data_IF_332545027787
#
_entry.id   IF_332545027787
#
_cell.length_a   1.000
_cell.length_b   1.000
_cell.length_c   1.000
_cell.angle_alpha   90.00
_cell.angle_beta   90.00
_cell.angle_gamma   90.00
#
_symmetry.space_group_name_H-M   'P 1'
#
loop_
_entity.id
_entity.type
_entity.pdbx_description
1 polymer ?
#
# COMPACT_ATOMS: atom_id res chain seq x y z
N UNK A 1 -23.69 -25.95 3.25
CA UNK A 1 -23.62 -24.86 3.29
C UNK A 1 -23.15 -24.14 1.48
N UNK A 2 -24.78 -23.67 0.99
CA UNK A 2 -24.69 -23.18 -0.13
C UNK A 2 -24.27 -21.86 -0.79
N UNK A 3 -24.05 -22.15 -2.15
CA UNK A 3 -23.37 -20.33 -2.50
C UNK A 3 -24.54 -19.23 -2.20
N UNK A 4 -25.86 -19.50 -2.38
CA UNK A 4 -26.98 -18.37 -1.59
C UNK A 4 -27.45 -18.63 -0.13
N UNK A 5 -26.79 -19.40 0.73
CA UNK A 5 -26.22 -18.85 2.15
C UNK A 5 -25.32 -18.22 2.33
N UNK A 6 -24.34 -18.09 1.73
CA UNK A 6 -23.16 -17.45 1.67
C UNK A 6 -24.19 -16.00 1.57
N UNK A 7 -24.30 -15.68 0.49
CA UNK A 7 -25.15 -14.55 0.07
C UNK A 7 -26.32 -13.87 0.87
N UNK A 8 -26.73 -14.73 1.42
CA UNK A 8 -27.38 -14.21 2.37
C UNK A 8 -27.24 -13.90 3.34
N UNK A 9 -25.90 -14.56 4.15
CA UNK A 9 -25.48 -13.87 4.95
C UNK A 9 -24.54 -12.41 4.92
N UNK A 10 -23.75 -12.77 3.89
CA UNK A 10 -23.41 -11.30 3.74
C UNK A 10 -24.10 -10.04 3.65
N UNK A 11 -25.16 -10.36 3.23
CA UNK A 11 -26.75 -9.28 3.03
C UNK A 11 -27.16 -8.85 4.43
N UNK A 12 -27.03 -9.73 5.36
CA UNK A 12 -27.77 -9.68 6.65
C UNK A 12 -26.67 -8.91 8.11
N UNK A 13 -25.68 -9.31 7.75
CA UNK A 13 -24.32 -8.26 8.60
C UNK A 13 -24.07 -7.13 8.27
N UNK A 14 -24.41 -6.54 9.29
CA UNK A 14 -23.82 -4.79 9.60
C UNK A 14 -22.11 -5.61 9.66
N UNK A 15 -21.48 -5.02 8.56
CA UNK A 15 -20.00 -5.17 9.09
C UNK A 15 -19.50 -5.05 10.42
N UNK A 16 -18.90 -5.97 11.72
CA UNK A 16 -18.20 -5.49 12.38
C UNK A 16 -17.04 -4.89 12.43
N UNK A 17 -16.87 -4.22 13.25
CA UNK A 17 -15.67 -2.78 13.81
C UNK A 17 -14.57 -3.14 12.80
N UNK A 18 -14.20 -4.54 13.42
CA UNK A 18 -12.97 -5.77 13.21
C UNK A 18 -12.84 -5.64 11.45
N UNK A 19 -14.32 -5.86 10.96
CA UNK A 19 -14.17 -6.38 9.49
C UNK A 19 -13.88 -5.13 8.75
N UNK A 20 -14.65 -3.86 9.49
CA UNK A 20 -14.40 -2.41 8.83
C UNK A 20 -12.80 -2.36 8.19
N UNK A 21 -11.78 -2.37 9.66
CA UNK A 21 -10.60 -2.16 10.03
C UNK A 21 -9.95 -2.89 9.15
N UNK A 22 -10.22 -4.51 8.84
CA UNK A 22 -9.29 -5.46 7.35
C UNK A 22 -9.75 -4.47 5.96
N UNK A 23 -10.99 -3.87 5.83
CA UNK A 23 -11.08 -3.51 4.65
C UNK A 23 -10.80 -2.52 4.21
N UNK A 24 -10.46 -1.44 5.26
CA UNK A 24 -9.85 0.10 5.01
C UNK A 24 -8.70 -0.45 4.68
N UNK A 25 -7.67 -1.31 5.43
CA UNK A 25 -6.65 -1.88 5.27
C UNK A 25 -6.10 -2.32 4.15
N UNK A 26 -6.92 -3.28 3.65
CA UNK A 26 -6.73 -3.65 1.89
C UNK A 26 -7.17 -2.27 1.15
N UNK A 27 -8.18 -1.43 1.16
CA UNK A 27 -8.35 -0.76 0.35
C UNK A 27 -6.96 0.52 0.53
N UNK A 28 -6.62 0.75 1.67
CA UNK A 28 -5.62 1.96 2.00
C UNK A 28 -4.07 1.54 1.44
N UNK A 29 -3.85 0.31 1.34
CA UNK A 29 -3.13 -0.17 0.53
C UNK A 29 -2.91 -0.44 -0.51
N UNK A 30 -3.87 -0.74 -1.90
CA UNK A 30 -4.30 -0.91 -3.17
C UNK A 30 -4.37 0.52 -3.45
N UNK A 31 -4.48 1.43 -3.02
CA UNK A 31 -4.77 3.11 -3.48
C UNK A 31 -3.20 3.26 -3.39
N UNK A 32 -2.47 2.98 -2.21
CA UNK A 32 -0.96 3.38 -2.15
C UNK A 32 0.08 2.72 -3.13
N UNK A 33 -0.16 1.46 -3.48
CA UNK A 33 0.47 0.63 -4.47
C UNK A 33 -0.14 1.43 -6.00
N UNK A 34 -0.95 1.41 -6.16
CA UNK A 34 -0.86 2.23 -7.62
C UNK A 34 -0.99 3.43 -7.93
N UNK A 35 -1.14 4.60 -6.73
CA UNK A 35 -0.54 5.65 -6.73
C UNK A 35 0.92 5.82 -6.77
N UNK A 36 1.73 5.27 -6.14
CA UNK A 36 3.16 4.54 -6.26
C UNK A 36 4.07 4.49 -7.41
N UNK A 37 2.97 3.20 -8.43
CA UNK A 37 2.43 2.37 -9.42
C UNK A 37 2.87 4.01 -10.31
N UNK A 38 2.10 4.92 -10.50
CA UNK A 38 1.68 5.75 -11.12
C UNK A 38 2.71 6.98 -10.97
N UNK A 39 3.34 7.13 -10.00
CA UNK A 39 4.36 8.05 -9.71
C UNK A 39 6.13 7.29 -10.02
N UNK A 40 6.05 6.06 -10.22
CA UNK A 40 7.20 5.62 -10.63
C UNK A 40 7.27 5.68 -11.91
N UNK A 41 6.10 6.36 -12.93
CA UNK A 41 6.18 5.94 -14.21
C UNK A 41 6.81 7.52 -14.56
N UNK A 42 6.87 8.31 -13.97
CA UNK A 42 7.28 9.76 -13.85
C UNK A 42 9.02 9.88 -13.88
N UNK A 43 8.93 8.74 -13.26
CA UNK A 43 11.11 8.43 -13.28
C UNK A 43 11.31 8.32 -14.41
N UNK A 44 12.83 8.92 -14.52
CA UNK A 44 13.39 8.86 -16.06
C UNK A 44 13.54 7.31 -15.87
N UNK A 45 13.77 6.32 -15.40
CA UNK A 45 14.54 5.06 -15.58
C UNK A 45 13.28 3.98 -14.25
N UNK A 46 13.08 3.40 -14.41
CA UNK A 46 12.58 1.96 -13.74
C UNK A 46 13.30 1.57 -12.63
N UNK A 47 13.74 1.65 -11.04
CA UNK A 47 14.46 0.90 -10.90
C UNK A 47 14.70 -0.54 -10.67
N UNK A 48 15.44 -1.49 -9.88
CA UNK A 48 16.04 -2.90 -10.03
C UNK A 48 15.29 -3.43 -8.75
N UNK A 49 14.38 -4.98 -9.49
CA UNK A 49 14.44 -5.66 -8.73
C UNK A 49 15.51 -6.78 -8.48
N UNK A 50 15.23 -7.27 -7.30
CA UNK A 50 16.22 -9.03 -6.85
C UNK A 50 15.94 -10.05 -8.03
N UNK A 51 16.61 -10.59 -8.39
CA UNK A 51 16.43 -11.69 -8.85
C UNK A 51 15.47 -13.47 -8.14
N UNK A 52 15.64 -12.80 -6.97
CA UNK A 52 14.62 -13.95 -6.05
C UNK A 52 13.41 -13.30 -5.43
N UNK A 53 12.94 -12.31 -6.43
CA UNK A 53 11.73 -11.21 -5.59
C UNK A 53 10.59 -12.09 -6.38
N UNK A 54 9.55 -12.30 -5.74
CA UNK A 54 8.39 -12.94 -6.81
C UNK A 54 7.22 -12.03 -6.15
N UNK A 55 6.65 -11.95 -7.15
CA UNK A 55 5.31 -11.23 -7.42
C UNK A 55 4.95 -9.57 -7.65
N UNK A 56 4.35 -8.95 -8.23
CA UNK A 56 3.91 -7.73 -8.53
C UNK A 56 4.08 -6.66 -7.72
N UNK A 57 3.71 -6.99 -6.68
CA UNK A 57 3.71 -6.28 -5.31
C UNK A 57 5.05 -5.69 -4.89
N UNK A 58 5.79 -7.41 -4.59
CA UNK A 58 6.86 -7.11 -3.80
C UNK A 58 8.40 -6.67 -5.02
N UNK A 59 7.73 -6.56 -6.08
CA UNK A 59 8.65 -6.15 -7.21
C UNK A 59 8.36 -4.72 -7.44
N UNK A 60 7.47 -4.02 -6.97
CA UNK A 60 7.37 -2.69 -7.16
C UNK A 60 7.68 -2.13 -5.81
N UNK A 61 8.06 -2.42 -4.89
CA UNK A 61 8.30 -1.88 -3.57
C UNK A 61 9.81 -2.61 -3.67
N UNK A 62 10.51 -3.42 -4.43
CA UNK A 62 12.00 -3.92 -4.61
C UNK A 62 12.50 -2.28 -5.78
N UNK A 63 11.59 -1.94 -6.94
CA UNK A 63 12.00 -1.03 -7.29
C UNK A 63 12.20 0.37 -6.63
N UNK A 64 11.04 0.78 -5.87
CA UNK A 64 11.38 2.08 -5.29
C UNK A 64 12.04 1.60 -3.97
N UNK A 65 12.71 1.07 -3.85
CA UNK A 65 13.58 0.69 -2.54
C UNK A 65 15.00 0.92 -3.58
N UNK A 66 14.98 0.40 -4.83
CA UNK A 66 16.35 0.53 -5.68
C UNK A 66 16.13 1.24 -6.62
N UNK A 67 15.78 2.69 -6.57
CA UNK A 67 15.93 3.47 -7.63
C UNK A 67 16.82 3.26 -8.55
N UNK A 68 16.85 3.76 -10.11
CA UNK A 68 17.75 3.88 -11.00
C UNK A 68 18.82 4.51 -10.56
N UNK A 69 19.97 4.64 -11.05
CA UNK A 69 21.00 5.81 -11.01
C UNK A 69 21.03 7.59 -11.83
N UNK A 70 19.79 7.27 -12.56
CA UNK A 70 19.53 8.05 -13.05
C UNK A 70 18.82 9.17 -12.85
N UNK A 71 17.94 8.70 -11.64
CA UNK A 71 17.13 9.16 -10.25
C UNK A 71 17.50 10.80 -10.26
N UNK A 72 17.45 11.74 -9.91
CA UNK A 72 18.10 12.86 -8.89
C UNK A 72 18.24 12.39 -7.48
N UNK A 73 18.57 12.76 -6.74
CA UNK A 73 19.15 12.75 -5.30
C UNK A 73 17.28 12.95 -4.33
N UNK A 74 16.81 13.72 -4.93
CA UNK A 74 15.44 14.02 -4.50
C UNK A 74 14.40 12.73 -4.75
N UNK A 75 14.43 11.94 -6.08
CA UNK A 75 13.76 11.27 -6.50
C UNK A 75 14.41 10.11 -5.90
N UNK A 76 15.64 9.61 -5.46
CA UNK A 76 16.14 8.62 -5.20
C UNK A 76 15.40 8.64 -3.48
N UNK A 77 15.57 10.06 -2.40
CA UNK A 77 15.23 10.17 -1.31
C UNK A 77 13.58 9.56 -1.23
N UNK A 78 12.83 10.05 -2.44
CA UNK A 78 11.30 10.23 -2.39
C UNK A 78 11.02 8.24 -2.52
N UNK A 79 11.51 7.69 -3.65
CA UNK A 79 11.05 6.69 -3.95
C UNK A 79 11.82 5.66 -2.45
N UNK A 80 12.86 5.82 -2.01
CA UNK A 80 12.93 4.73 -0.80
C UNK A 80 12.03 4.86 0.31
N UNK A 81 11.55 6.18 0.10
CA UNK A 81 10.86 6.85 1.45
C UNK A 81 9.56 5.99 1.06
N UNK A 82 8.73 5.87 0.17
CA UNK A 82 7.71 5.08 -0.74
C UNK A 82 7.71 4.02 -0.54
N UNK A 83 9.15 3.28 -1.09
CA UNK A 83 9.34 1.99 -0.97
C UNK A 83 8.95 1.58 0.83
N UNK A 84 9.59 1.56 1.55
CA UNK A 84 9.57 1.60 3.32
C UNK A 84 8.21 1.58 3.63
N UNK A 85 7.51 3.06 3.10
CA UNK A 85 6.06 2.90 3.55
C UNK A 85 4.90 1.92 2.87
N UNK A 86 4.90 1.60 1.75
CA UNK A 86 4.15 0.30 0.84
C UNK A 86 4.45 -0.82 1.73
N UNK A 87 6.12 -1.39 2.11
CA UNK A 87 6.08 -2.39 2.67
C UNK A 87 5.17 -2.43 3.85
N UNK A 88 5.41 -1.71 4.50
CA UNK A 88 4.81 -1.99 6.00
C UNK A 88 2.79 -1.93 5.91
N UNK A 89 2.59 -0.84 4.78
CA UNK A 89 0.81 -1.05 4.38
C UNK A 89 0.65 -2.11 3.94
N UNK A 90 1.56 -3.14 3.20
CA UNK A 90 1.90 -4.31 2.34
C UNK A 90 1.37 -5.75 3.39
N UNK A 91 2.58 -5.51 4.45
CA UNK A 91 2.20 -5.95 5.59
C UNK A 91 1.31 -5.91 6.60
N UNK A 92 0.62 -5.05 6.69
CA UNK A 92 -0.65 -4.77 7.44
C UNK A 92 -1.77 -5.68 6.63
N UNK A 93 -1.93 -5.56 5.41
CA UNK A 93 -2.86 -5.69 4.44
C UNK A 93 -2.93 -7.31 4.47
N UNK A 94 -1.25 -7.59 4.67
CA UNK A 94 -1.54 -9.18 4.41
C UNK A 94 -1.76 -9.92 5.68
N UNK A 95 -1.67 -9.45 6.82
CA UNK A 95 -2.43 -9.74 8.28
C UNK A 95 -3.75 -9.24 8.08
N UNK A 96 -4.42 -8.26 7.70
CA UNK A 96 -6.11 -8.33 7.82
C UNK A 96 -6.55 -9.17 6.72
N UNK A 97 -5.87 -9.48 5.26
CA UNK A 97 -6.49 -10.51 4.18
C UNK A 97 -6.54 -11.83 4.82
N UNK A 98 -5.30 -12.29 5.40
CA UNK A 98 -4.81 -13.91 5.75
C UNK A 98 -4.46 -14.67 7.34
N UNK A 99 -4.53 -13.28 7.81
CA UNK A 99 -4.36 -13.98 9.28
C UNK A 99 -5.74 -13.53 10.26
N UNK A 100 -6.93 -14.31 10.31
CA UNK A 100 -8.05 -14.35 10.57
C UNK A 100 -8.34 -14.55 12.27
N UNK A 101 -7.39 -14.86 12.86
CA UNK A 101 -6.99 -15.19 14.07
C UNK A 101 -6.20 -13.86 14.88
N UNK A 102 -5.74 -13.29 13.92
CA UNK A 102 -5.21 -11.87 14.63
C UNK A 102 -6.26 -10.68 14.33
N UNK A 103 -6.91 -10.02 15.24
CA UNK A 103 -7.49 -8.89 15.40
C UNK A 103 -7.11 -7.96 14.70
N UNK A 104 -7.56 -6.72 14.09
CA UNK A 104 -6.98 -5.47 13.65
C UNK A 104 -8.00 -4.64 14.33
N UNK A 105 -6.67 -3.77 15.08
CA UNK A 105 -7.40 -2.74 15.98
C UNK A 105 -7.55 -1.27 15.26
N UNK A 106 -8.65 -0.31 15.72
CA UNK A 106 -8.89 0.56 15.40
C UNK A 106 -7.73 1.30 15.17
N UNK A 107 -6.77 1.38 16.51
CA UNK A 107 -5.48 2.18 15.83
C UNK A 107 -5.15 1.45 14.97
N UNK A 108 -4.27 0.74 14.84
CA UNK A 108 -3.93 0.24 13.35
C UNK A 108 -4.30 0.07 12.32
N UNK A 109 -5.93 0.26 11.86
CA UNK A 109 -6.47 0.96 11.18
C UNK A 109 -6.05 2.25 10.74
N UNK A 110 -6.47 2.79 11.78
CA UNK A 110 -6.16 4.61 11.68
C UNK A 110 -4.61 5.15 11.16
N UNK A 111 -3.88 4.72 11.55
CA UNK A 111 -2.39 4.37 11.39
C UNK A 111 -2.53 4.10 10.16
N UNK A 112 -2.87 3.33 9.48
CA UNK A 112 -2.87 2.89 8.34
C UNK A 112 -3.76 3.81 7.14
N UNK A 113 -4.90 4.15 7.35
CA UNK A 113 -5.22 5.31 6.74
C UNK A 113 -3.92 6.79 6.66
N UNK A 114 -3.36 7.38 7.49
CA UNK A 114 -2.50 8.20 7.83
C UNK A 114 -1.57 7.96 7.06
N UNK A 115 -0.75 6.69 6.96
CA UNK A 115 0.09 6.56 6.49
C UNK A 115 -0.03 6.52 5.12
N UNK A 116 -1.00 6.18 4.63
CA UNK A 116 -1.47 5.83 3.12
C UNK A 116 -1.62 7.53 2.67
N UNK A 117 -2.49 8.55 3.58
CA UNK A 117 -2.49 10.14 3.20
C UNK A 117 -0.95 10.37 2.84
N UNK A 118 0.05 10.05 4.16
CA UNK A 118 1.53 10.17 3.84
C UNK A 118 1.94 10.17 2.66
N UNK A 119 1.72 8.49 1.94
CA UNK A 119 2.08 8.39 0.43
C UNK A 119 1.72 9.08 -0.62
N UNK A 120 0.52 9.58 -0.31
CA UNK A 120 -0.51 10.04 -1.54
C UNK A 120 0.28 11.38 -1.56
N UNK A 121 0.42 12.40 -0.17
CA UNK A 121 1.03 13.78 -0.21
C UNK A 121 2.76 13.50 -0.81
N UNK A 122 3.66 12.60 -0.65
CA UNK A 122 4.70 12.51 -1.00
C UNK A 122 4.82 12.51 -2.33
N UNK A 123 3.68 11.31 -3.12
CA UNK A 123 3.90 10.71 -4.64
C UNK A 123 3.17 12.32 -4.91
N UNK A 124 2.10 13.30 -4.53
CA UNK A 124 1.55 13.94 -5.16
C UNK A 124 2.74 15.43 -5.12
N UNK A 125 3.85 15.76 -4.37
CA UNK A 125 4.57 16.42 -3.91
C UNK A 125 5.33 17.05 -4.90
N UNK A 126 5.32 18.25 -5.47
CA UNK A 126 5.84 19.12 -6.24
C UNK A 126 6.39 20.51 -5.89
N UNK A 127 8.16 20.61 -5.98
CA UNK A 127 8.60 21.58 -5.73
C UNK A 127 8.27 23.01 -6.23
N UNK A 128 7.13 22.69 -7.14
CA UNK A 128 6.83 24.15 -7.85
C UNK A 128 5.86 24.77 -7.35
N UNK A 129 5.49 24.42 -5.83
CA UNK A 129 4.34 25.20 -4.95
C UNK A 129 5.46 25.89 -3.84
N UNK A 130 5.32 27.11 -4.10
CA UNK A 130 5.87 27.87 -2.74
C UNK A 130 5.51 27.89 -1.60
N UNK A 131 6.52 28.36 -0.64
CA UNK A 131 6.22 28.33 0.76
C UNK A 131 5.31 29.58 0.90
#
# INVERSE_FOLDING_TARGET
MSCRDLLRQAKEQEASPEAHHRLLAGRAYYACYHRCQDWEKTLPHLGSVRPETKGVHQELIDRLRRPHKSCSPDQVKRSKWLGARLIELRNLRARADYQLEDELTEDEAELQVEMAEAVFNRCDWDRSQPR
#
